data_IF_617639776429
#
_entry.id   IF_617639776429
#
_cell.length_a   1.000
_cell.length_b   1.000
_cell.length_c   1.000
_cell.angle_alpha   90.00
_cell.angle_beta   90.00
_cell.angle_gamma   90.00
#
_symmetry.space_group_name_H-M   'P 1'
#
loop_
_entity.id
_entity.type
_entity.pdbx_description
1 polymer ?
#
# COMPACT_ATOMS: atom_id res chain seq x y z
N UNK A 1 24.58 12.00 -13.73
CA UNK A 1 24.99 13.06 -12.19
C UNK A 1 23.71 11.57 -10.91
N UNK A 2 25.08 11.16 -10.70
CA UNK A 2 24.19 10.13 -9.72
C UNK A 2 23.69 10.46 -8.13
N UNK A 3 23.01 10.99 -7.84
CA UNK A 3 22.27 11.45 -7.07
C UNK A 3 22.76 10.48 -5.58
N UNK A 4 23.48 10.44 -4.70
CA UNK A 4 23.85 9.91 -3.60
C UNK A 4 22.57 10.53 -2.72
N UNK A 5 21.77 9.66 -2.06
CA UNK A 5 20.66 9.36 -1.52
C UNK A 5 21.05 9.29 0.21
N UNK A 6 21.46 10.53 0.63
CA UNK A 6 22.65 10.67 2.14
C UNK A 6 21.14 10.39 3.10
N UNK A 7 20.77 8.81 3.70
CA UNK A 7 20.31 8.75 4.48
C UNK A 7 20.71 8.39 6.17
N UNK A 8 20.16 9.48 6.84
CA UNK A 8 20.88 9.85 8.03
C UNK A 8 19.07 9.98 8.35
N UNK A 9 19.20 8.23 9.18
CA UNK A 9 17.56 7.59 10.33
C UNK A 9 18.75 7.79 11.38
N UNK A 10 17.37 8.19 12.10
CA UNK A 10 18.12 7.76 13.80
C UNK A 10 18.28 6.91 13.59
N UNK A 11 19.62 6.24 14.98
CA UNK A 11 20.88 5.89 14.98
C UNK A 11 20.02 4.17 15.24
N UNK A 12 18.73 3.74 15.41
CA UNK A 12 18.22 2.64 15.70
C UNK A 12 18.28 1.59 13.93
N UNK A 13 18.12 2.54 12.63
CA UNK A 13 18.03 1.92 11.74
C UNK A 13 19.57 1.55 10.92
N UNK A 14 20.44 1.06 11.13
CA UNK A 14 21.73 0.83 10.40
C UNK A 14 21.87 -0.76 10.16
N UNK A 15 20.90 -0.98 9.87
CA UNK A 15 20.95 -2.57 9.57
C UNK A 15 20.34 -2.51 7.71
N UNK A 16 20.06 -2.08 7.55
CA UNK A 16 19.92 -2.47 6.19
C UNK A 16 21.33 -1.66 5.38
N UNK A 17 21.59 -2.61 4.27
CA UNK A 17 23.03 -2.77 3.26
C UNK A 17 21.66 -2.02 2.47
N UNK A 18 22.24 -0.45 1.39
CA UNK A 18 21.28 -0.23 0.69
C UNK A 18 21.44 -1.46 -0.58
N UNK A 19 20.41 -1.99 -1.19
CA UNK A 19 19.78 -2.53 -2.33
C UNK A 19 20.98 -2.17 -3.66
N UNK A 20 21.57 -3.20 -3.48
CA UNK A 20 22.55 -2.37 -4.79
C UNK A 20 21.90 -3.55 -6.04
N UNK A 21 21.74 -2.70 -7.07
CA UNK A 21 20.83 -3.49 -8.52
C UNK A 21 22.09 -3.99 -8.83
N UNK A 22 21.49 -5.07 -8.97
CA UNK A 22 22.44 -6.00 -9.76
C UNK A 22 22.01 -6.05 -11.06
N UNK A 23 22.64 -5.44 -12.03
CA UNK A 23 22.54 -4.83 -13.36
C UNK A 23 21.78 -5.79 -14.17
N UNK A 24 20.29 -5.18 -14.41
CA UNK A 24 19.56 -5.59 -15.08
C UNK A 24 18.53 -6.41 -14.03
N UNK A 25 18.01 -6.75 -12.89
CA UNK A 25 17.61 -7.59 -12.32
C UNK A 25 16.15 -6.93 -12.09
N UNK A 26 15.92 -5.46 -12.25
CA UNK A 26 14.49 -4.62 -12.08
C UNK A 26 14.62 -4.27 -13.70
N UNK A 27 13.45 -4.47 -14.47
CA UNK A 27 13.16 -3.76 -15.63
C UNK A 27 12.86 -2.13 -15.44
N UNK A 28 13.45 -1.76 -16.30
CA UNK A 28 13.02 0.08 -16.31
C UNK A 28 11.49 0.30 -16.97
N UNK A 29 10.79 1.22 -15.97
CA UNK A 29 9.48 1.24 -16.62
C UNK A 29 9.51 2.18 -17.13
N UNK A 30 8.08 2.78 -18.07
CA UNK A 30 8.19 3.55 -18.96
C UNK A 30 6.70 4.75 -18.71
N UNK A 31 7.15 6.00 -19.13
CA UNK A 31 5.84 6.71 -18.62
C UNK A 31 4.96 7.09 -20.07
N UNK A 32 3.88 7.15 -20.09
CA UNK A 32 2.85 7.49 -21.24
C UNK A 32 2.28 8.88 -20.63
N UNK A 33 2.61 10.25 -21.17
CA UNK A 33 2.13 11.52 -20.56
C UNK A 33 1.45 11.82 -21.65
N UNK A 34 0.24 11.75 -21.96
CA UNK A 34 -1.01 12.82 -22.52
C UNK A 34 -1.12 14.22 -21.90
N UNK A 35 -0.72 14.72 -21.18
CA UNK A 35 -0.91 15.76 -21.19
C UNK A 35 -2.39 16.04 -19.93
N UNK A 36 -2.73 15.12 -19.81
CA UNK A 36 -4.12 14.79 -18.83
C UNK A 36 -3.66 14.10 -17.78
N UNK A 37 -3.36 12.93 -18.01
CA UNK A 37 -2.94 11.91 -16.97
C UNK A 37 -1.54 11.33 -17.90
N UNK A 38 -0.73 11.21 -16.77
CA UNK A 38 0.39 10.15 -16.63
C UNK A 38 0.17 9.04 -15.89
N UNK A 39 0.80 7.89 -16.39
CA UNK A 39 0.58 6.42 -16.37
C UNK A 39 2.13 5.66 -16.60
N UNK A 40 2.15 4.76 -15.31
CA UNK A 40 3.06 3.70 -15.34
C UNK A 40 3.24 2.23 -15.63
N UNK A 41 4.11 2.00 -16.80
CA UNK A 41 4.27 0.75 -17.30
C UNK A 41 5.16 0.37 -17.17
N UNK A 42 5.10 -1.15 -16.75
CA UNK A 42 6.24 -2.05 -17.32
C UNK A 42 5.96 -3.09 -18.56
N UNK A 43 4.93 -2.68 -19.05
CA UNK A 43 4.80 -3.14 -20.17
C UNK A 43 3.17 -2.58 -20.76
N UNK A 44 2.90 -2.61 -22.31
CA UNK A 44 2.12 -2.14 -22.74
C UNK A 44 0.87 -1.92 -22.07
N UNK A 45 0.53 -3.65 -22.07
CA UNK A 45 -0.49 -4.27 -21.29
C UNK A 45 -0.94 -3.89 -19.68
N UNK A 46 0.55 -3.68 -18.66
CA UNK A 46 0.65 -3.92 -17.35
C UNK A 46 0.56 -2.29 -17.19
N UNK A 47 -0.48 -2.08 -16.93
CA UNK A 47 -0.63 -0.05 -16.32
C UNK A 47 -0.34 -0.57 -14.36
N UNK A 48 1.00 -0.05 -13.84
CA UNK A 48 1.37 0.21 -12.83
C UNK A 48 0.73 1.09 -12.15
N UNK A 49 0.50 2.34 -12.96
CA UNK A 49 -0.26 3.47 -11.44
C UNK A 49 -0.57 4.38 -12.65
N UNK A 50 -1.60 4.82 -12.43
CA UNK A 50 -2.13 6.17 -13.25
C UNK A 50 -2.16 7.80 -12.42
N UNK A 51 -2.03 8.92 -13.09
CA UNK A 51 -1.58 9.96 -12.02
C UNK A 51 -2.79 11.09 -13.39
N UNK A 52 -3.86 11.66 -12.46
CA UNK A 52 -4.49 12.65 -13.51
C UNK A 52 -3.81 14.16 -13.03
N UNK A 53 -2.95 14.65 -14.34
CA UNK A 53 -2.15 16.50 -13.89
C UNK A 53 -2.63 17.50 -13.50
N UNK A 54 -3.85 17.33 -13.36
CA UNK A 54 -4.61 18.29 -12.95
C UNK A 54 -5.09 18.47 -11.33
N UNK A 55 -5.07 16.42 -11.24
CA UNK A 55 -5.45 16.36 -9.84
C UNK A 55 -4.67 15.23 -8.88
N UNK A 56 -3.54 15.52 -8.99
CA UNK A 56 -2.36 14.43 -9.20
C UNK A 56 -2.19 13.53 -7.41
N UNK A 57 -3.14 14.05 -6.75
CA UNK A 57 -3.41 13.03 -4.76
C UNK A 57 -4.78 12.45 -5.37
N UNK A 58 -5.49 12.53 -6.69
CA UNK A 58 -6.98 11.78 -7.06
C UNK A 58 -6.32 9.89 -6.99
N UNK A 59 -7.56 9.19 -6.49
CA UNK A 59 -6.94 7.91 -6.40
C UNK A 59 -7.84 7.39 -7.95
N UNK A 60 -7.25 7.75 -9.33
CA UNK A 60 -7.61 7.58 -10.15
C UNK A 60 -8.11 5.96 -10.85
N UNK A 61 -6.60 4.95 -10.04
CA UNK A 61 -7.27 3.57 -10.12
C UNK A 61 -8.48 3.14 -8.82
N UNK A 62 -9.43 2.21 -9.44
CA UNK A 62 -10.07 1.54 -8.64
C UNK A 62 -10.04 1.09 -7.09
N UNK A 63 -8.72 0.31 -7.45
CA UNK A 63 -8.79 -0.48 -6.23
C UNK A 63 -7.90 0.17 -5.27
N UNK A 64 -7.03 1.34 -5.41
CA UNK A 64 -6.72 2.35 -4.64
C UNK A 64 -7.67 2.84 -4.12
N UNK A 65 -8.56 2.85 -4.00
CA UNK A 65 -9.50 4.13 -3.49
C UNK A 65 -10.30 2.69 -2.22
N UNK A 66 -10.32 1.76 -2.71
CA UNK A 66 -11.01 0.06 -1.48
C UNK A 66 -9.66 -0.07 -0.50
N UNK A 67 -8.30 0.10 -1.12
CA UNK A 67 -7.19 -0.30 0.23
C UNK A 67 -7.45 0.88 1.00
N UNK A 68 -8.01 2.35 0.50
CA UNK A 68 -8.31 3.34 1.21
C UNK A 68 -9.31 3.01 2.71
N UNK A 69 -10.02 2.06 2.45
CA UNK A 69 -11.09 1.20 3.41
C UNK A 69 -10.46 0.75 4.83
N UNK A 70 -8.93 1.13 4.76
CA UNK A 70 -7.78 0.75 6.08
C UNK A 70 -8.69 2.01 7.22
N UNK A 71 -9.37 3.51 6.42
CA UNK A 71 -9.80 3.86 7.31
C UNK A 71 -10.97 4.17 8.27
N UNK A 72 -11.86 2.97 7.91
CA UNK A 72 -12.62 2.62 8.38
C UNK A 72 -12.43 2.01 9.93
N UNK A 73 -10.95 1.33 10.26
CA UNK A 73 -10.68 0.98 11.17
C UNK A 73 -9.49 1.94 12.05
N UNK A 74 -8.83 2.53 10.94
CA UNK A 74 -7.97 3.47 11.86
C UNK A 74 -8.07 4.77 10.52
N UNK A 75 -8.64 5.45 11.57
CA UNK A 75 -8.72 7.12 10.52
C UNK A 75 -7.45 7.71 10.84
N UNK A 76 -7.01 7.55 11.64
CA UNK A 76 -5.78 8.70 11.99
C UNK A 76 -4.42 8.15 12.53
N UNK A 77 -3.59 7.08 11.54
CA UNK A 77 -2.83 6.49 11.48
C UNK A 77 -1.59 7.00 12.46
N UNK A 78 -0.52 6.57 12.99
CA UNK A 78 0.39 7.77 13.49
C UNK A 78 1.37 7.35 12.15
N UNK A 79 1.58 5.34 11.90
CA UNK A 79 2.52 5.49 10.72
C UNK A 79 1.90 4.31 10.19
N UNK A 80 2.19 4.64 8.74
CA UNK A 80 1.78 3.78 7.73
C UNK A 80 3.20 3.33 7.30
N UNK A 81 3.04 2.06 7.40
CA UNK A 81 4.47 1.20 6.01
C UNK A 81 3.30 0.72 4.98
N UNK A 82 4.30 1.24 3.49
CA UNK A 82 3.99 0.66 2.07
C UNK A 82 4.81 -0.19 1.52
N UNK A 83 4.19 -1.43 0.94
CA UNK A 83 5.38 -2.25 0.09
C UNK A 83 5.08 -1.54 -1.05
N UNK A 84 5.92 -1.36 -2.37
CA UNK A 84 5.51 -0.62 -3.09
C UNK A 84 5.14 0.71 -3.58
N UNK A 85 6.13 1.34 -4.39
CA UNK A 85 5.23 2.60 -4.83
C UNK A 85 4.98 3.50 -5.93
N UNK A 86 5.08 2.57 -6.80
CA UNK A 86 4.52 2.55 -8.09
C UNK A 86 4.51 4.48 -8.83
N UNK A 87 3.55 4.84 -9.22
CA UNK A 87 2.97 6.30 -9.05
C UNK A 87 3.04 7.20 -7.38
N UNK A 88 2.75 6.50 -6.32
CA UNK A 88 2.91 7.17 -5.45
C UNK A 88 1.29 7.54 -4.76
N UNK A 89 0.64 6.93 -5.78
CA UNK A 89 -0.80 7.10 -5.52
C UNK A 89 -1.53 6.94 -3.93
N UNK A 90 -1.44 6.19 -3.67
CA UNK A 90 -1.47 5.68 -2.03
C UNK A 90 -0.63 6.81 -1.31
N UNK A 91 0.57 6.93 -1.16
CA UNK A 91 1.47 7.98 -0.42
C UNK A 91 1.02 9.26 -0.57
N UNK A 92 0.46 9.77 -1.71
CA UNK A 92 -0.02 11.25 -2.58
C UNK A 92 -1.00 11.33 -1.62
N UNK A 93 -2.21 10.55 -1.39
CA UNK A 93 -3.05 10.74 -1.10
C UNK A 93 -3.13 10.49 0.53
N UNK A 94 -2.69 9.75 0.87
CA UNK A 94 -3.00 9.59 2.38
C UNK A 94 -1.60 10.94 2.88
N UNK A 95 -0.55 11.34 2.73
CA UNK A 95 0.25 12.37 2.92
C UNK A 95 -0.48 13.74 2.80
N UNK A 96 -1.32 13.68 2.16
CA UNK A 96 -2.17 15.01 1.87
C UNK A 96 -3.15 15.00 2.78
N UNK A 97 -3.97 14.40 3.15
CA UNK A 97 -5.12 13.56 4.19
C UNK A 97 -5.38 13.68 5.33
N UNK A 98 -3.77 12.75 5.67
CA UNK A 98 -3.06 12.30 6.87
C UNK A 98 -1.75 13.60 7.40
N UNK A 99 -2.60 14.57 7.50
CA UNK A 99 -1.29 15.72 8.12
C UNK A 99 -0.09 15.12 9.34
N UNK A 100 -0.43 14.50 9.99
CA UNK A 100 0.34 13.71 11.30
C UNK A 100 0.78 12.62 11.10
N UNK A 101 0.41 11.88 10.15
CA UNK A 101 0.82 10.52 9.80
C UNK A 101 2.52 10.26 9.26
N UNK A 102 3.20 9.49 9.43
CA UNK A 102 4.47 9.27 8.94
C UNK A 102 4.29 7.94 7.80
N UNK A 103 5.24 8.00 7.06
CA UNK A 103 4.90 7.23 6.18
C UNK A 103 6.56 6.20 6.08
N UNK A 104 6.58 5.24 5.68
CA UNK A 104 7.97 3.98 5.48
C UNK A 104 7.65 3.74 4.32
N UNK A 105 8.37 3.54 2.98
CA UNK A 105 7.42 3.22 1.89
C UNK A 105 8.61 2.07 1.12
N UNK A 106 8.75 1.29 1.05
CA UNK A 106 9.94 0.43 0.43
C UNK A 106 9.45 -0.22 -1.16
N UNK A 107 10.23 0.09 -1.89
CA UNK A 107 10.28 -0.13 -3.33
C UNK A 107 11.58 -0.96 -3.96
N UNK A 108 10.94 -1.69 -4.42
CA UNK A 108 12.47 -2.43 -4.80
C UNK A 108 12.94 -2.45 -6.21
N UNK A 109 12.16 -1.43 -6.87
CA UNK A 109 12.91 -1.23 -8.04
C UNK A 109 13.42 0.02 -7.82
N UNK A 110 14.86 0.55 -8.37
CA UNK A 110 15.66 2.21 -8.20
C UNK A 110 14.80 2.84 -9.61
N UNK A 111 14.59 2.32 -10.66
CA UNK A 111 13.81 3.00 -11.37
C UNK A 111 12.80 3.83 -11.40
N UNK A 112 11.97 3.06 -10.18
CA UNK A 112 10.18 3.20 -9.93
C UNK A 112 10.60 4.80 -9.01
N UNK A 113 11.60 4.42 -8.21
CA UNK A 113 12.07 5.95 -7.52
C UNK A 113 12.63 6.54 -7.83
N UNK A 114 13.58 6.69 -8.90
CA UNK A 114 13.77 8.22 -9.79
C UNK A 114 12.80 8.71 -10.33
N UNK A 115 11.35 8.07 -10.87
CA UNK A 115 10.32 8.37 -11.42
C UNK A 115 9.87 9.52 -10.47
N UNK A 116 9.75 9.34 -9.10
CA UNK A 116 9.02 9.47 -7.77
C UNK A 116 8.66 11.04 -8.02
N UNK A 117 9.67 11.94 -8.57
CA UNK A 117 9.41 13.49 -8.97
C UNK A 117 8.45 14.09 -9.79
N UNK A 118 8.08 12.83 -11.26
CA UNK A 118 7.48 13.41 -12.50
C UNK A 118 5.71 13.01 -11.67
N UNK A 119 5.84 12.01 -11.31
CA UNK A 119 4.72 11.47 -10.04
C UNK A 119 4.26 12.59 -9.25
N UNK A 120 5.10 13.45 -9.00
CA UNK A 120 4.50 14.50 -7.66
C UNK A 120 4.69 13.64 -6.47
N UNK A 121 5.31 12.98 -5.99
CA UNK A 121 5.79 12.27 -5.01
C UNK A 121 6.19 13.36 -3.96
N UNK A 122 5.60 13.69 -2.77
CA UNK A 122 6.45 14.58 -2.06
C UNK A 122 7.79 14.31 -1.13
N UNK A 123 9.06 15.55 -1.24
CA UNK A 123 10.27 15.31 -0.71
C UNK A 123 9.90 15.91 0.88
N UNK A 124 8.74 15.06 1.45
CA UNK A 124 9.23 15.73 3.13
C UNK A 124 10.29 14.83 3.93
N UNK A 125 11.10 14.60 4.17
CA UNK A 125 12.11 13.72 4.32
C UNK A 125 11.41 13.77 6.13
N UNK A 126 10.55 14.44 7.02
CA UNK A 126 10.45 14.45 8.26
C UNK A 126 8.96 13.30 8.51
N UNK A 127 8.15 13.44 7.51
CA UNK A 127 7.10 12.81 7.22
C UNK A 127 7.38 11.20 6.69
N UNK A 128 8.31 11.34 5.29
CA UNK A 128 8.43 10.01 4.42
C UNK A 128 9.72 9.64 4.35
N UNK A 129 9.46 8.26 4.84
CA UNK A 129 11.30 7.68 4.62
C UNK A 129 10.99 6.78 3.36
N UNK A 130 11.47 7.20 2.30
CA UNK A 130 11.50 5.60 0.90
C UNK A 130 12.85 5.09 0.89
N UNK A 131 12.56 3.88 0.92
CA UNK A 131 13.80 2.76 0.93
C UNK A 131 14.13 1.99 -0.08
N UNK A 132 15.36 2.10 -0.88
CA UNK A 132 15.20 0.86 -2.06
C UNK A 132 15.79 0.07 -1.32
N UNK A 133 14.65 -1.32 -1.66
CA UNK A 133 15.13 -2.66 -0.82
C UNK A 133 13.80 -3.92 -1.22
N UNK A 134 13.70 -4.88 -0.94
CA UNK A 134 12.90 -5.80 -0.81
C UNK A 134 12.05 -5.46 0.51
N UNK A 135 10.93 -5.61 0.10
CA UNK A 135 9.82 -5.57 1.21
C UNK A 135 9.47 -6.89 2.22
N UNK A 136 9.70 -7.94 1.90
CA UNK A 136 10.02 -9.25 2.38
C UNK A 136 10.90 -9.27 3.67
N UNK A 137 12.21 -8.46 3.17
CA UNK A 137 13.40 -8.53 3.57
C UNK A 137 12.58 -7.50 4.73
N UNK A 138 12.41 -6.40 4.48
CA UNK A 138 12.57 -5.47 5.17
C UNK A 138 11.61 -5.50 6.40
N UNK A 139 10.42 -6.02 6.13
CA UNK A 139 9.48 -6.84 7.28
C UNK A 139 9.99 -7.58 8.37
N UNK A 140 10.96 -8.14 7.80
CA UNK A 140 11.57 -9.33 8.43
C UNK A 140 12.75 -9.09 9.42
N UNK A 141 13.53 -7.88 9.15
CA UNK A 141 14.70 -7.04 9.59
C UNK A 141 14.39 -5.64 10.46
N UNK A 142 13.72 -5.32 10.10
CA UNK A 142 13.09 -3.91 10.63
C UNK A 142 12.97 -4.21 11.83
N UNK A 143 12.86 -3.04 13.11
CA UNK A 143 12.24 -2.80 14.41
C UNK A 143 11.21 -1.72 14.56
N UNK A 144 10.71 -1.25 13.21
CA UNK A 144 9.67 -0.39 13.46
C UNK A 144 8.22 -1.44 13.45
N UNK A 145 7.40 -0.19 14.12
CA UNK A 145 6.06 -1.13 14.08
C UNK A 145 5.17 0.54 13.30
N UNK A 146 3.97 -0.61 12.56
CA UNK A 146 2.61 0.40 11.50
C UNK A 146 1.21 -0.22 12.43
N UNK A 147 0.54 1.24 12.23
CA UNK A 147 -0.60 1.03 12.71
C UNK A 147 -1.22 0.47 11.47
N UNK A 148 -0.90 0.72 10.28
CA UNK A 148 -1.33 -0.14 8.94
C UNK A 148 -0.26 -0.12 8.36
N UNK A 149 -0.30 -1.05 7.82
CA UNK A 149 0.68 -1.82 6.27
C UNK A 149 0.28 -2.07 5.09
N UNK A 150 0.28 -1.23 4.32
CA UNK A 150 -0.27 -0.93 2.67
C UNK A 150 0.68 -2.28 2.13
N UNK A 151 0.04 -3.24 1.36
CA UNK A 151 1.17 -4.20 0.57
C UNK A 151 0.93 -3.84 -1.08
N UNK A 152 1.25 -3.27 -2.03
CA UNK A 152 0.28 -3.37 -3.28
C UNK A 152 1.77 -3.63 -4.22
N UNK A 153 2.85 -4.29 -4.04
CA UNK A 153 4.01 -4.95 -4.64
C UNK A 153 4.15 -6.12 -5.63
N UNK A 154 3.37 -5.50 -6.77
CA UNK A 154 3.50 -6.16 -8.00
C UNK A 154 4.91 -5.89 -8.77
N UNK A 155 5.78 -6.96 -9.85
CA UNK A 155 6.52 -7.04 -10.74
C UNK A 155 6.14 -7.14 -11.94
N UNK A 156 6.81 -6.95 -13.20
CA UNK A 156 6.68 -7.25 -14.32
C UNK A 156 5.75 -8.80 -14.80
N UNK A 157 5.92 -9.74 -13.83
CA UNK A 157 5.18 -11.14 -14.08
C UNK A 157 4.10 -11.21 -13.40
N UNK A 158 4.24 -9.90 -12.29
CA UNK A 158 2.61 -10.16 -11.75
C UNK A 158 2.69 -10.44 -9.63
N UNK A 159 1.92 -10.83 -9.31
CA UNK A 159 2.63 -10.99 -7.53
C UNK A 159 3.62 -11.80 -7.20
N UNK A 160 5.38 -11.06 -6.54
CA UNK A 160 6.03 -11.86 -6.37
C UNK A 160 5.82 -12.85 -5.43
N UNK A 161 5.94 -14.23 -5.00
CA UNK A 161 5.73 -15.46 -4.20
C UNK A 161 6.43 -14.89 -3.20
N UNK A 162 7.62 -14.31 -2.84
CA UNK A 162 7.96 -13.61 -1.69
C UNK A 162 6.76 -12.92 -1.01
N UNK A 163 6.04 -12.26 -1.85
CA UNK A 163 5.02 -11.06 -0.66
C UNK A 163 3.77 -12.02 -0.56
N UNK A 164 3.73 -13.42 -0.97
CA UNK A 164 2.65 -14.51 -0.89
C UNK A 164 2.91 -15.25 0.02
N UNK A 165 4.21 -15.36 0.58
CA UNK A 165 4.55 -16.79 1.55
C UNK A 165 4.17 -16.72 2.86
N UNK A 166 4.20 -17.78 3.33
CA UNK A 166 3.62 -17.77 4.66
C UNK A 166 4.25 -17.09 5.87
N UNK A 167 5.72 -16.95 5.64
CA UNK A 167 6.86 -16.27 6.90
C UNK A 167 6.50 -14.78 6.44
N UNK A 168 6.39 -14.49 5.22
CA UNK A 168 6.12 -13.22 5.18
C UNK A 168 4.84 -12.07 5.59
N UNK A 169 3.82 -12.96 5.78
CA UNK A 169 2.25 -12.73 6.48
C UNK A 169 2.73 -12.60 7.68
N UNK A 170 3.50 -13.90 8.46
CA UNK A 170 3.84 -13.78 9.63
C UNK A 170 4.50 -12.44 10.42
N UNK A 171 5.61 -12.02 9.50
CA UNK A 171 6.59 -10.70 9.40
C UNK A 171 5.46 -9.51 9.29
N UNK A 172 4.28 -9.55 8.69
CA UNK A 172 4.14 -8.62 8.75
C UNK A 172 2.87 -8.41 9.64
N UNK A 173 2.63 -9.39 10.33
CA UNK A 173 1.51 -9.56 11.62
C UNK A 173 2.86 -8.62 12.89
N UNK A 174 4.09 -9.76 12.81
CA UNK A 174 5.04 -9.08 13.78
C UNK A 174 5.28 -7.78 13.68
N UNK A 175 5.47 -7.01 12.56
CA UNK A 175 5.69 -5.62 12.52
C UNK A 175 4.61 -4.49 12.58
N UNK A 176 3.13 -4.81 13.13
CA UNK A 176 1.82 -4.21 13.20
C UNK A 176 1.92 -3.80 14.69
N UNK A 177 1.62 -2.78 15.24
CA UNK A 177 1.20 -3.04 16.33
C UNK A 177 0.11 -3.43 16.85
N UNK A 178 -0.63 -3.69 18.07
CA UNK A 178 -1.65 -4.31 18.97
C UNK A 178 -2.47 -4.60 18.05
N UNK A 179 -3.08 -3.16 17.92
CA UNK A 179 -4.51 -3.16 16.93
C UNK A 179 -4.17 -2.40 15.40
N UNK A 180 -2.99 -2.66 14.99
CA UNK A 180 -2.60 -2.69 13.49
C UNK A 180 -3.38 -3.59 12.59
N UNK A 181 -3.25 -3.16 11.37
CA UNK A 181 -3.86 -3.55 9.92
C UNK A 181 -3.10 -3.99 8.94
N UNK A 182 -3.32 -5.27 8.46
CA UNK A 182 -2.52 -5.21 7.23
C UNK A 182 -3.79 -4.95 5.92
N UNK A 183 -3.01 -4.28 4.87
CA UNK A 183 -4.04 -4.16 3.72
C UNK A 183 -3.22 -4.81 2.68
N UNK A 184 -3.63 -5.82 1.98
CA UNK A 184 -2.59 -6.36 1.37
C UNK A 184 -3.51 -6.73 -0.66
N UNK A 185 -3.11 -5.63 -1.37
CA UNK A 185 -3.70 -6.50 -3.12
C UNK A 185 -3.21 -7.30 -3.16
N UNK A 186 -3.97 -8.45 -3.70
CA UNK A 186 -4.08 -9.25 -4.73
C UNK A 186 -4.98 -9.49 -5.79
N UNK A 187 -4.13 -10.44 -6.74
CA UNK A 187 -4.85 -10.44 -8.27
C UNK A 187 -5.94 -11.38 -7.84
N UNK A 188 -7.58 -10.88 -8.02
CA UNK A 188 -8.34 -11.80 -8.22
C UNK A 188 -8.34 -12.56 -8.63
N UNK A 189 -8.05 -13.28 -9.80
CA UNK A 189 -7.79 -14.17 -11.16
C UNK A 189 -6.96 -14.83 -10.92
N UNK A 190 -5.38 -14.69 -9.91
CA UNK A 190 -4.48 -15.22 -9.93
C UNK A 190 -4.63 -17.27 -9.26
N UNK A 191 -4.09 -18.28 -10.16
CA UNK A 191 -4.34 -19.05 -9.59
C UNK A 191 -3.63 -19.37 -8.06
N UNK A 192 -3.26 -18.66 -7.72
CA UNK A 192 -2.72 -18.81 -6.46
C UNK A 192 -3.84 -17.93 -5.41
N UNK A 193 -4.36 -17.39 -5.73
CA UNK A 193 -4.83 -16.22 -4.65
C UNK A 193 -5.66 -16.57 -3.72
N UNK A 194 -6.70 -18.09 -3.75
CA UNK A 194 -6.90 -18.89 -2.88
C UNK A 194 -5.92 -19.73 -1.62
N UNK A 195 -4.81 -19.99 -2.05
CA UNK A 195 -3.80 -19.84 -1.23
C UNK A 195 -2.87 -18.77 -0.53
N UNK A 196 -2.93 -18.26 -1.48
CA UNK A 196 -2.50 -16.53 -0.49
C UNK A 196 -3.75 -16.29 0.46
N UNK A 197 -4.61 -15.93 0.24
CA UNK A 197 -5.47 -15.48 1.38
C UNK A 197 -5.80 -16.79 2.41
N UNK A 198 -5.63 -18.17 2.28
CA UNK A 198 -5.49 -18.75 3.00
C UNK A 198 -3.94 -19.03 3.87
N UNK A 199 -2.73 -18.24 3.54
CA UNK A 199 -2.01 -18.13 4.16
C UNK A 199 -2.29 -16.83 5.26
N UNK A 200 -2.52 -15.64 4.76
CA UNK A 200 -2.94 -14.58 5.55
C UNK A 200 -3.79 -14.79 6.49
N UNK A 201 -4.59 -15.51 6.23
CA UNK A 201 -5.99 -16.08 7.11
C UNK A 201 -5.11 -16.65 8.25
N UNK A 202 -4.53 -17.60 8.27
CA UNK A 202 -3.64 -18.00 9.23
C UNK A 202 -2.22 -17.53 9.80
N UNK A 203 -2.03 -16.18 9.48
CA UNK A 203 -1.54 -15.66 10.28
C UNK A 203 -2.09 -14.75 11.29
N UNK A 204 -3.39 -14.10 10.99
CA UNK A 204 -3.80 -13.09 11.24
C UNK A 204 -5.44 -13.78 12.64
N UNK A 205 -5.09 -15.38 12.86
CA UNK A 205 -6.50 -16.34 13.29
C UNK A 205 -7.87 -16.21 12.67
N UNK A 206 -7.74 -16.04 11.52
CA UNK A 206 -8.88 -15.71 10.51
C UNK A 206 -9.47 -14.00 10.39
N UNK A 207 -8.61 -13.24 11.29
CA UNK A 207 -9.19 -12.04 11.38
C UNK A 207 -9.00 -10.91 10.36
N UNK A 208 -10.02 -11.48 9.15
CA UNK A 208 -10.00 -11.06 8.14
C UNK A 208 -10.97 -10.93 7.53
N UNK A 209 -10.85 -9.70 6.38
CA UNK A 209 -12.25 -9.92 5.13
C UNK A 209 -11.35 -9.29 3.86
N UNK A 210 -12.08 -9.68 2.84
CA UNK A 210 -11.70 -9.68 1.64
C UNK A 210 -12.95 -9.06 0.52
N UNK A 211 -12.68 -8.09 0.30
CA UNK A 211 -13.39 -6.86 -1.00
C UNK A 211 -12.93 -6.88 -2.23
N UNK A 212 -13.50 -7.45 -3.34
CA UNK A 212 -13.17 -7.36 -4.59
C UNK A 212 -12.69 -5.64 -4.66
N UNK A 213 -12.27 -5.58 -5.84
CA UNK A 213 -12.32 -3.93 -6.07
C UNK A 213 -13.32 -3.94 -7.49
N UNK A 214 -13.86 -2.64 -7.45
CA UNK A 214 -15.11 -2.22 -8.19
C UNK A 214 -15.04 -3.08 -9.91
N UNK A 215 -13.86 -2.91 -10.41
CA UNK A 215 -13.35 -3.68 -11.53
C UNK A 215 -13.42 -5.02 -11.91
N UNK A 216 -13.14 -5.25 -10.53
CA UNK A 216 -13.00 -7.17 -9.71
C UNK A 216 -11.62 -8.09 -10.38
N UNK A 217 -10.77 -6.66 -10.77
CA UNK A 217 -9.63 -7.14 -11.18
C UNK A 217 -8.47 -7.52 -9.98
N UNK A 218 -8.56 -6.93 -8.85
CA UNK A 218 -7.94 -7.03 -7.39
C UNK A 218 -9.19 -7.41 -6.45
N UNK A 219 -8.69 -8.37 -5.44
CA UNK A 219 -9.08 -8.54 -4.28
C UNK A 219 -8.39 -7.75 -2.65
N UNK A 220 -8.79 -6.87 -2.19
CA UNK A 220 -8.17 -5.99 -0.81
C UNK A 220 -8.64 -6.57 0.03
N UNK A 221 -7.48 -7.61 0.97
CA UNK A 221 -7.25 -8.24 2.14
C UNK A 221 -7.23 -6.99 3.10
N UNK A 222 -8.68 -6.84 4.51
CA UNK A 222 -7.86 -6.15 5.37
C UNK A 222 -8.01 -7.23 6.50
N UNK A 223 -6.30 -7.60 7.21
CA UNK A 223 -6.35 -8.22 8.14
C UNK A 223 -6.21 -7.90 9.46
N UNK A 224 -6.35 -8.00 10.69
CA UNK A 224 -6.39 -6.99 11.74
C UNK A 224 -6.09 -7.52 13.15
N UNK A 225 -4.62 -7.10 13.54
CA UNK A 225 -4.07 -7.68 14.84
C UNK A 225 -5.15 -7.19 15.85
N UNK A 226 -5.12 -8.16 16.71
CA UNK A 226 -5.81 -7.96 18.05
C UNK A 226 -7.11 -8.13 18.04
N UNK A 227 -7.30 -7.05 17.93
CA UNK A 227 -9.31 -6.77 18.16
C UNK A 227 -9.67 -7.51 16.94
N UNK A 228 -10.87 -8.25 16.62
CA UNK A 228 -11.74 -8.84 15.72
C UNK A 228 -12.65 -7.43 15.24
N UNK A 229 -12.41 -8.03 13.58
CA UNK A 229 -12.90 -6.88 12.85
C UNK A 229 -14.79 -7.21 12.96
N UNK A 230 -15.25 -6.06 13.69
CA UNK A 230 -16.70 -5.56 14.52
C UNK A 230 -17.02 -5.30 13.20
N UNK A 231 -18.27 -5.55 12.47
CA UNK A 231 -19.30 -4.93 11.70
C UNK A 231 -20.04 -3.50 12.40
N UNK A 232 -20.64 -3.65 13.99
CA UNK A 232 -21.19 -2.64 14.68
C UNK A 232 -20.16 -1.52 14.87
N UNK A 233 -18.91 -1.79 15.38
CA UNK A 233 -18.18 -0.25 15.19
C UNK A 233 -17.97 -0.28 13.96
N UNK A 234 -17.72 -0.21 13.07
CA UNK A 234 -17.40 0.28 11.12
C UNK A 234 -18.97 0.88 11.07
N UNK A 235 -20.08 0.55 11.86
CA UNK A 235 -21.09 1.60 11.29
C UNK A 235 -21.16 2.56 12.06
N UNK A 236 -20.59 2.60 13.26
CA UNK A 236 -20.60 3.44 14.30
C UNK A 236 -20.05 4.63 13.63
N UNK A 237 -18.63 4.79 13.32
CA UNK A 237 -17.45 5.46 13.20
C UNK A 237 -18.23 6.10 12.00
N UNK A 238 -17.73 7.59 11.76
CA UNK A 238 -17.80 8.42 10.78
C UNK A 238 -16.30 8.54 10.44
N UNK A 239 -15.33 7.68 9.74
CA UNK A 239 -14.08 7.42 9.61
C UNK A 239 -13.66 9.19 8.77
N UNK A 240 -14.84 9.43 7.86
CA UNK A 240 -14.40 10.71 7.02
C UNK A 240 -14.90 11.86 8.04
N UNK A 241 -15.37 12.17 9.17
CA UNK A 241 -15.42 13.37 9.52
C UNK A 241 -14.57 14.39 9.74
N UNK A 242 -13.37 13.95 9.93
CA UNK A 242 -11.91 15.01 9.94
C UNK A 242 -11.42 14.74 8.11
N UNK A 243 -12.19 14.11 7.46
CA UNK A 243 -11.43 14.45 5.94
C UNK A 243 -12.24 15.20 5.63
N UNK A 244 -12.07 16.22 4.53
CA UNK A 244 -12.21 16.95 3.80
C UNK A 244 -13.63 16.89 2.77
N UNK A 245 -14.30 17.48 2.20
CA UNK A 245 -15.16 17.16 1.64
C UNK A 245 -14.71 16.57 0.06
N UNK A 246 -13.80 16.92 -0.49
CA UNK A 246 -13.00 16.18 -1.52
C UNK A 246 -12.99 14.53 -1.18
N UNK A 247 -12.55 14.60 -0.16
CA UNK A 247 -12.31 13.10 0.41
C UNK A 247 -13.47 12.58 0.60
N UNK A 248 -14.50 12.92 1.14
CA UNK A 248 -15.68 12.13 1.35
C UNK A 248 -16.27 11.73 -0.38
N UNK A 249 -16.21 12.73 -1.31
CA UNK A 249 -16.08 12.46 -2.06
C UNK A 249 -16.11 11.15 -3.52
N UNK A 250 -15.06 11.40 -3.15
CA UNK A 250 -13.97 10.12 -3.46
C UNK A 250 -14.28 8.88 -2.67
N UNK A 251 -14.56 8.46 -2.06
CA UNK A 251 -14.27 7.12 -0.79
C UNK A 251 -15.84 7.01 -0.35
N UNK A 252 -17.07 8.12 -0.49
CA UNK A 252 -18.23 7.78 0.60
C UNK A 252 -18.99 6.32 -0.15
N UNK A 253 -18.94 5.63 -1.48
CA UNK A 253 -19.29 4.98 -2.14
C UNK A 253 -18.77 4.16 -1.55
N UNK A 254 -17.46 4.06 -1.35
CA UNK A 254 -16.45 2.73 -1.82
C UNK A 254 -16.52 2.39 -0.20
N UNK A 255 -16.50 3.02 0.71
CA UNK A 255 -16.57 2.44 2.06
C UNK A 255 -18.26 2.43 2.40
N UNK A 256 -19.19 2.49 1.51
CA UNK A 256 -20.66 2.04 1.84
C UNK A 256 -20.32 0.41 1.04
N UNK A 257 -19.62 0.11 0.12
CA UNK A 257 -19.58 -1.07 -0.61
C UNK A 257 -18.95 -1.82 0.60
N UNK A 258 -17.78 -1.73 0.93
CA UNK A 258 -17.05 -2.31 2.27
C UNK A 258 -17.48 -2.59 3.06
N UNK A 259 -18.24 -1.65 3.90
CA UNK A 259 -19.09 -2.21 4.79
C UNK A 259 -20.25 -3.25 4.31
N UNK A 260 -21.22 -2.53 3.28
CA UNK A 260 -22.52 -3.88 2.91
C UNK A 260 -21.08 -5.14 2.62
N UNK A 261 -20.18 -5.24 1.48
CA UNK A 261 -19.69 -7.00 1.84
C UNK A 261 -19.18 -7.79 3.60
N UNK A 262 -18.78 -6.43 4.11
CA UNK A 262 -18.27 -6.87 5.32
C UNK A 262 -19.76 -7.77 6.20
N UNK A 263 -21.24 -7.01 5.79
CA UNK A 263 -22.15 -7.15 6.37
C UNK A 263 -23.37 -8.66 6.23
N UNK A 264 -22.38 -9.50 5.07
CA UNK A 264 -23.23 -9.92 4.24
C UNK A 264 -22.74 -11.37 5.13
N UNK A 265 -23.29 -12.77 5.53
CA UNK A 265 -22.44 -13.75 5.95
C UNK A 265 -22.01 -14.41 5.11
N UNK A 266 -20.75 -14.81 4.91
CA UNK A 266 -20.14 -15.67 3.87
C UNK A 266 -21.07 -17.27 3.69
#
# INVERSE_FOLDING_TARGET
>A
MIFKVSHTLPDHANIFKPYEDVEGEHREPFVLDNGTTKSLYFTLDQLQSRMCSAQPTQLAVDYTRTMMGFLLFDSRPAHIGMIGLGGGSLLKFCYRHLPETRFTVIEINPHVIALSQQFGVPEDKERITLVCGDGAQFVRETSLRFDVLLVDGFDHKGQPPSLCSRRFYQHCFEVLTPQGLLVANLHHDHPGHSVFTSRLSEAFDGNLVEVASKAKSNSILFARKGQRISIDELRQADPLAHLGPEVRAQLCDEFSRIGWVMTEPG
#
